data_IF_903534269073
#
_entry.id   IF_903534269073
#
_cell.length_a   1.000
_cell.length_b   1.000
_cell.length_c   1.000
_cell.angle_alpha   90.00
_cell.angle_beta   90.00
_cell.angle_gamma   90.00
#
_symmetry.space_group_name_H-M   'P 1'
#
loop_
_entity.id
_entity.type
_entity.pdbx_description
1 polymer ?
#
# COMPACT_ATOMS: atom_id res chain seq x y z
N UNK A 1 -10.63 82.61 38.38
CA UNK A 1 -9.54 82.98 37.43
C UNK A 1 -8.97 82.15 36.86
N UNK A 2 -9.02 81.76 35.95
CA UNK A 2 -8.05 80.97 35.41
C UNK A 2 -7.11 80.79 36.04
N UNK A 3 -5.75 79.14 35.80
CA UNK A 3 -5.86 78.53 34.59
C UNK A 3 -4.57 77.42 35.56
N UNK A 4 -4.66 76.09 35.50
CA UNK A 4 -5.10 75.10 34.60
C UNK A 4 -4.11 74.06 34.92
N UNK A 5 -4.49 72.76 34.80
CA UNK A 5 -3.71 71.44 34.66
C UNK A 5 -4.16 70.67 33.56
N UNK A 6 -2.90 70.35 32.68
CA UNK A 6 -3.26 69.48 31.00
C UNK A 6 -3.70 68.55 31.14
N UNK A 7 -4.50 68.02 30.04
CA UNK A 7 -5.39 66.57 29.08
C UNK A 7 -4.28 65.86 28.75
N UNK A 8 -5.17 64.87 29.36
CA UNK A 8 -4.97 63.20 28.43
C UNK A 8 -3.58 62.46 27.88
N UNK A 9 -3.70 61.22 27.78
CA UNK A 9 -2.83 60.35 27.09
C UNK A 9 -2.36 59.68 27.86
N UNK A 10 -3.37 58.69 28.05
CA UNK A 10 -3.83 57.20 27.40
C UNK A 10 -2.36 56.13 27.45
N UNK A 11 -2.56 55.10 27.99
CA UNK A 11 -2.52 53.73 27.21
C UNK A 11 -0.25 53.32 27.18
N UNK A 12 0.28 52.07 27.40
CA UNK A 12 0.90 51.46 26.84
C UNK A 12 2.26 51.22 28.48
N UNK A 13 1.36 50.28 29.53
CA UNK A 13 2.70 49.65 30.03
C UNK A 13 2.57 48.75 29.85
N UNK A 14 3.45 47.89 28.67
CA UNK A 14 3.47 46.51 27.78
C UNK A 14 3.76 45.23 29.29
N UNK A 15 2.63 44.65 29.21
CA UNK A 15 2.84 43.12 29.48
C UNK A 15 3.53 42.44 28.55
N UNK A 16 4.70 42.12 29.08
CA UNK A 16 5.93 41.75 28.37
C UNK A 16 5.57 40.22 28.61
N UNK A 17 5.05 39.36 28.65
CA UNK A 17 4.34 37.93 28.67
C UNK A 17 4.90 37.27 27.51
N UNK A 18 6.04 36.19 28.32
CA UNK A 18 7.07 36.01 27.15
C UNK A 18 6.39 34.51 26.34
N UNK A 19 6.37 35.35 25.10
CA UNK A 19 5.60 34.91 23.51
C UNK A 19 6.21 33.40 23.44
N UNK A 20 7.89 32.85 23.86
CA UNK A 20 8.18 31.26 24.20
C UNK A 20 7.28 30.47 24.29
N UNK A 21 6.08 30.24 24.95
CA UNK A 21 5.32 29.35 25.73
C UNK A 21 3.99 28.87 24.68
N UNK A 22 3.87 29.70 23.86
CA UNK A 22 2.99 29.30 23.12
C UNK A 22 3.07 28.76 21.68
N UNK A 23 4.45 29.32 21.39
CA UNK A 23 4.63 28.30 20.05
C UNK A 23 5.09 27.10 19.81
N UNK A 24 5.34 26.41 21.49
CA UNK A 24 5.37 25.11 21.72
C UNK A 24 4.07 24.55 21.80
N UNK A 25 2.53 24.90 21.53
CA UNK A 25 1.68 24.26 21.73
C UNK A 25 1.35 24.00 20.24
N UNK A 26 1.88 24.76 19.38
CA UNK A 26 1.36 24.68 17.86
C UNK A 26 2.49 24.10 17.05
N UNK A 27 3.41 22.94 17.61
CA UNK A 27 4.03 22.02 17.13
C UNK A 27 3.97 21.25 17.51
N UNK A 28 2.65 20.39 17.75
CA UNK A 28 1.96 19.05 18.75
C UNK A 28 1.93 18.96 16.91
N UNK A 29 2.24 18.14 16.64
CA UNK A 29 2.74 17.74 15.15
C UNK A 29 1.25 17.70 14.53
N UNK A 30 0.31 18.11 13.50
CA UNK A 30 0.07 17.81 12.34
C UNK A 30 0.70 16.73 12.12
N UNK A 31 1.29 15.91 12.56
CA UNK A 31 1.86 14.63 11.43
C UNK A 31 0.26 14.33 10.35
N UNK A 32 0.05 15.05 9.26
CA UNK A 32 -0.64 14.99 8.21
C UNK A 32 0.09 13.33 7.87
N UNK A 33 -0.72 12.38 8.57
CA UNK A 33 -1.05 11.43 7.74
C UNK A 33 -0.84 11.37 6.32
N UNK A 34 0.03 10.73 5.67
CA UNK A 34 0.69 11.03 3.91
C UNK A 34 -0.71 10.12 3.75
N UNK A 35 -1.53 11.08 3.21
CA UNK A 35 -3.16 10.63 2.87
C UNK A 35 -2.39 9.53 1.77
N UNK A 36 -2.85 8.17 2.08
CA UNK A 36 -2.29 7.05 1.04
C UNK A 36 -3.13 8.01 -0.53
N UNK A 37 -2.52 7.83 -1.67
CA UNK A 37 -3.08 7.85 -3.09
C UNK A 37 -3.19 6.40 -3.79
N UNK A 38 -4.05 5.80 -2.62
CA UNK A 38 -4.88 4.44 -3.13
C UNK A 38 -6.33 4.93 -3.18
N UNK A 39 -7.25 4.29 -4.49
CA UNK A 39 -8.02 4.17 -4.62
C UNK A 39 -8.88 3.83 -3.37
N UNK A 40 -10.29 4.50 -3.35
CA UNK A 40 -11.04 4.38 -2.00
C UNK A 40 -12.02 3.01 -2.04
N UNK A 41 -11.55 2.82 -3.55
CA UNK A 41 -12.87 1.19 -3.73
C UNK A 41 -11.52 0.25 -4.28
N UNK A 42 -10.26 0.20 -3.44
CA UNK A 42 -9.42 -0.86 -4.24
C UNK A 42 -10.06 -1.78 -3.89
N UNK A 43 -10.22 -2.35 -2.97
CA UNK A 43 -11.04 -3.93 -2.73
C UNK A 43 -12.69 -3.73 -3.10
N UNK A 44 -12.44 -4.77 -4.05
CA UNK A 44 -14.26 -4.93 -4.93
C UNK A 44 -14.79 -6.50 -4.88
N UNK A 45 -15.80 -6.23 -4.79
CA UNK A 45 -15.89 -7.59 -4.20
C UNK A 45 -16.64 -8.47 -5.70
N UNK A 46 -15.25 -9.39 -6.23
CA UNK A 46 -15.19 -10.19 -7.64
C UNK A 46 -15.98 -11.10 -6.94
N UNK A 47 -16.44 -11.78 -8.19
CA UNK A 47 -16.77 -13.44 -8.51
C UNK A 47 -15.67 -14.30 -7.65
N UNK A 48 -15.68 -15.18 -6.52
CA UNK A 48 -14.45 -15.74 -5.58
C UNK A 48 -13.98 -16.77 -7.26
N UNK A 49 -12.96 -16.76 -6.97
CA UNK A 49 -12.51 -17.94 -7.97
C UNK A 49 -12.82 -19.16 -7.97
N UNK A 50 -13.23 -20.27 -8.60
CA UNK A 50 -13.44 -21.69 -8.57
C UNK A 50 -12.01 -22.32 -8.41
N UNK A 51 -11.81 -22.36 -7.70
CA UNK A 51 -9.64 -22.84 -7.00
C UNK A 51 -10.00 -23.84 -5.83
N UNK A 52 -9.52 -25.23 -6.03
CA UNK A 52 -9.34 -26.33 -4.86
C UNK A 52 -8.51 -26.66 -4.94
N UNK A 53 -7.24 -26.69 -5.61
CA UNK A 53 -5.84 -27.15 -5.16
C UNK A 53 -4.85 -25.96 -5.21
N UNK A 54 -3.89 -25.86 -4.63
CA UNK A 54 -2.69 -25.40 -4.54
C UNK A 54 -2.51 -24.79 -6.28
N UNK A 55 -1.97 -26.09 -7.11
CA UNK A 55 -1.93 -26.13 -8.54
C UNK A 55 -2.64 -25.61 -9.65
N UNK A 56 -4.10 -25.54 -9.43
CA UNK A 56 -4.72 -24.30 -9.92
C UNK A 56 -4.45 -22.86 -9.21
N UNK A 57 -4.80 -23.04 -8.34
CA UNK A 57 -3.82 -21.66 -7.25
C UNK A 57 -2.89 -20.81 -8.49
N UNK A 58 -1.99 -21.82 -8.30
CA UNK A 58 -0.46 -21.43 -9.36
C UNK A 58 -0.95 -21.02 -10.73
N UNK A 59 -1.97 -21.74 -11.33
CA UNK A 59 -2.31 -21.64 -12.88
C UNK A 59 -3.23 -19.99 -12.84
N UNK A 60 -4.01 -20.28 -12.11
CA UNK A 60 -4.66 -18.69 -11.91
C UNK A 60 -4.20 -17.46 -12.06
N UNK A 61 -2.76 -17.70 -10.64
CA UNK A 61 -1.82 -16.71 -10.72
C UNK A 61 -1.03 -16.08 -11.68
N UNK A 62 -0.87 -17.49 -12.23
CA UNK A 62 -0.01 -17.13 -13.56
C UNK A 62 -0.66 -16.78 -14.67
N UNK A 63 -2.17 -17.09 -14.68
CA UNK A 63 -2.76 -16.58 -15.35
C UNK A 63 -3.10 -14.95 -16.11
N UNK A 64 -2.59 -14.22 -14.89
CA UNK A 64 -3.09 -12.91 -15.23
C UNK A 64 -1.92 -11.87 -15.23
N UNK A 65 -0.54 -12.57 -15.60
CA UNK A 65 0.54 -12.48 -15.80
C UNK A 65 0.65 -11.35 -16.59
N UNK A 66 0.13 -12.07 -18.51
CA UNK A 66 0.22 -10.99 -19.48
C UNK A 66 -0.49 -9.55 -19.42
N UNK A 67 -1.55 -9.20 -18.13
CA UNK A 67 -2.27 -8.24 -18.28
C UNK A 67 -1.01 -7.21 -17.33
N UNK A 68 0.03 -7.29 -17.31
CA UNK A 68 1.07 -6.79 -16.06
C UNK A 68 2.25 -6.87 -16.91
N UNK A 69 2.86 -6.80 -17.58
CA UNK A 69 3.69 -6.73 -18.71
C UNK A 69 4.81 -5.33 -18.60
N UNK A 70 4.02 -4.35 -18.46
CA UNK A 70 4.71 -2.93 -18.75
C UNK A 70 4.90 -2.47 -16.76
N UNK A 71 4.33 -3.36 -15.96
CA UNK A 71 4.74 -2.97 -14.72
C UNK A 71 5.82 -3.18 -14.34
N UNK A 72 6.11 -2.29 -13.30
CA UNK A 72 7.89 -2.72 -12.47
C UNK A 72 7.31 -4.17 -11.51
N UNK A 73 8.33 -4.50 -10.86
CA UNK A 73 7.93 -5.16 -9.75
C UNK A 73 7.33 -5.41 -8.80
N UNK A 74 7.43 -4.14 -8.28
CA UNK A 74 6.62 -3.70 -7.41
C UNK A 74 4.94 -3.36 -7.49
N UNK A 75 4.98 -2.71 -8.66
CA UNK A 75 3.12 -3.06 -8.97
C UNK A 75 3.01 -4.02 -9.42
N UNK A 76 3.81 -4.95 -9.88
CA UNK A 76 3.08 -5.98 -10.30
C UNK A 76 2.62 -6.72 -8.72
N UNK A 77 3.38 -7.31 -8.16
CA UNK A 77 3.23 -7.64 -6.58
C UNK A 77 2.06 -7.47 -6.25
N UNK A 78 1.71 -5.70 -6.33
CA UNK A 78 0.60 -5.02 -5.41
C UNK A 78 -0.69 -5.46 -6.13
N UNK A 79 -0.83 -5.41 -8.15
CA UNK A 79 -1.70 -5.49 -8.79
C UNK A 79 -2.18 -7.30 -8.64
N UNK A 80 -1.50 -8.08 -8.20
CA UNK A 80 -1.65 -9.81 -7.98
C UNK A 80 -2.00 -10.02 -6.76
N UNK A 81 -1.76 -9.31 -5.57
CA UNK A 81 -2.51 -9.30 -4.14
C UNK A 81 -4.03 -8.63 -4.34
N UNK A 82 -4.10 -7.60 -5.29
CA UNK A 82 -5.67 -7.16 -5.14
C UNK A 82 -6.03 -7.93 -5.64
N UNK A 83 -5.90 -8.33 -7.38
CA UNK A 83 -6.61 -9.08 -7.98
C UNK A 83 -6.99 -10.38 -7.09
N UNK A 84 -6.29 -11.21 -6.09
CA UNK A 84 -6.54 -12.76 -5.59
C UNK A 84 -7.07 -12.60 -4.37
N UNK A 85 -7.00 -11.48 -3.57
CA UNK A 85 -8.01 -10.98 -2.99
C UNK A 85 -9.17 -10.38 -3.31
N UNK A 86 -9.51 -9.67 -4.19
CA UNK A 86 -11.08 -9.40 -4.95
C UNK A 86 -11.43 -10.77 -5.31
N UNK A 87 -10.58 -11.98 -5.66
CA UNK A 87 -11.23 -13.14 -5.87
C UNK A 87 -11.15 -14.26 -4.80
N UNK A 88 -11.51 -13.59 -3.39
CA UNK A 88 -11.53 -14.13 -2.11
C UNK A 88 -10.53 -15.28 -1.60
N UNK A 89 -9.08 -15.08 -2.18
CA UNK A 89 -7.86 -15.62 -1.45
C UNK A 89 -7.77 -14.67 -0.34
N UNK A 90 -6.69 -15.43 0.63
CA UNK A 90 -6.38 -15.04 1.73
C UNK A 90 -4.64 -14.68 1.45
N UNK A 91 -4.32 -13.39 1.21
CA UNK A 91 -3.38 -12.97 1.08
C UNK A 91 -2.38 -11.82 1.20
N UNK A 92 -1.64 -11.72 1.13
CA UNK A 92 -0.62 -11.00 2.70
C UNK A 92 0.57 -10.85 1.96
N UNK A 93 1.78 -9.59 2.06
CA UNK A 93 2.95 -9.48 1.74
C UNK A 93 4.27 -9.58 2.84
N UNK A 94 5.16 -10.26 1.91
CA UNK A 94 5.94 -10.61 2.99
C UNK A 94 7.34 -9.63 2.53
N UNK A 95 7.80 -8.91 3.08
CA UNK A 95 9.04 -8.48 3.22
C UNK A 95 10.52 -8.48 3.90
N UNK A 96 11.72 -8.60 2.91
CA UNK A 96 12.97 -8.41 3.02
C UNK A 96 13.99 -7.58 2.88
N UNK A 97 14.47 -6.52 3.79
CA UNK A 97 15.27 -5.57 3.30
C UNK A 97 16.49 -6.18 2.62
N UNK A 98 16.79 -7.09 3.03
CA UNK A 98 18.23 -7.28 2.22
C UNK A 98 17.75 -9.18 1.58
N UNK A 99 16.87 -8.85 0.75
CA UNK A 99 16.57 -10.19 -0.26
C UNK A 99 17.86 -10.83 -0.75
N UNK A 100 18.38 -12.43 -0.53
CA UNK A 100 18.98 -12.88 -1.23
C UNK A 100 20.70 -12.03 -0.77
N UNK A 101 21.32 -11.69 0.14
CA UNK A 101 22.12 -10.63 0.61
C UNK A 101 23.01 -9.92 -0.59
N UNK A 102 21.97 -9.40 -1.37
CA UNK A 102 22.10 -8.61 -2.19
C UNK A 102 22.17 -6.90 -2.08
N UNK A 103 21.90 -6.47 -0.94
CA UNK A 103 21.78 -5.43 -0.33
C UNK A 103 20.63 -4.64 -0.93
N UNK A 104 19.59 -5.66 -1.63
CA UNK A 104 18.39 -4.91 -2.12
C UNK A 104 17.40 -5.47 -1.06
N UNK A 105 16.19 -4.87 -1.14
CA UNK A 105 15.18 -5.19 -0.44
C UNK A 105 13.86 -5.65 -1.49
N UNK A 106 13.36 -6.29 -1.05
CA UNK A 106 11.98 -7.33 -2.23
C UNK A 106 11.02 -7.59 -1.45
N UNK A 107 9.87 -7.45 -2.35
CA UNK A 107 8.79 -7.51 -1.90
C UNK A 107 7.75 -8.89 -2.46
N UNK A 108 6.79 -10.00 -2.18
CA UNK A 108 6.71 -10.72 -2.63
C UNK A 108 5.04 -11.25 -1.84
N UNK A 109 4.13 -12.17 -2.15
CA UNK A 109 2.97 -12.57 -1.59
C UNK A 109 3.02 -13.63 -0.97
N UNK A 110 2.55 -14.08 -0.14
CA UNK A 110 2.25 -15.22 0.96
C UNK A 110 0.69 -15.23 0.43
N UNK A 111 0.23 -16.29 0.15
CA UNK A 111 -0.75 -16.84 0.19
C UNK A 111 -1.32 -18.09 1.21
N UNK A 112 -2.06 -18.08 1.82
CA UNK A 112 -2.50 -19.43 3.12
C UNK A 112 -3.89 -20.20 1.87
N UNK A 113 -3.45 -21.09 1.64
CA UNK A 113 -4.28 -22.53 0.87
C UNK A 113 -5.45 -22.44 1.83
N UNK A 114 -6.21 -23.32 1.73
CA UNK A 114 -7.69 -24.11 2.17
C UNK A 114 -6.98 -25.09 3.23
N UNK A 115 -6.00 -25.51 2.95
CA UNK A 115 -5.23 -26.74 3.76
C UNK A 115 -4.65 -25.76 5.04
N UNK A 116 -4.56 -24.07 5.28
CA UNK A 116 -3.70 -23.62 6.04
C UNK A 116 -2.08 -23.41 5.60
N UNK A 117 -1.55 -23.95 4.93
CA UNK A 117 -0.26 -23.96 4.36
C UNK A 117 -0.11 -22.62 3.62
N UNK A 118 1.57 -21.85 3.76
CA UNK A 118 1.68 -20.65 3.67
C UNK A 118 2.68 -20.82 1.29
N UNK A 119 2.09 -20.01 1.23
CA UNK A 119 2.96 -20.42 -0.55
C UNK A 119 3.16 -19.07 -0.96
N UNK A 120 4.59 -19.15 -1.01
CA UNK A 120 5.18 -17.65 -1.55
C UNK A 120 4.85 -17.52 -3.07
N UNK A 121 4.66 -16.14 -3.89
CA UNK A 121 4.01 -16.06 -4.75
C UNK A 121 4.94 -14.73 -5.29
N UNK A 122 5.27 -15.30 -6.44
CA UNK A 122 6.72 -14.32 -7.11
C UNK A 122 5.89 -13.81 -8.47
N UNK A 123 4.96 -12.92 -8.80
CA UNK A 123 4.59 -12.58 -10.02
C UNK A 123 5.73 -11.98 -10.86
N UNK A 124 6.76 -11.72 -10.82
CA UNK A 124 7.78 -11.38 -11.53
C UNK A 124 8.91 -12.11 -11.18
N UNK A 125 8.61 -13.11 -11.38
CA UNK A 125 9.79 -14.31 -10.99
C UNK A 125 10.70 -14.39 -12.53
N UNK A 126 10.41 -14.11 -13.17
CA UNK A 126 11.54 -13.96 -14.49
C UNK A 126 12.09 -12.96 -14.24
N UNK A 127 12.10 -11.72 -13.80
CA UNK A 127 12.82 -10.78 -13.79
C UNK A 127 13.76 -11.15 -12.08
N UNK A 128 13.08 -12.00 -11.42
CA UNK A 128 13.36 -11.89 -10.14
C UNK A 128 14.28 -13.93 -9.60
N UNK A 129 14.64 -13.91 -11.51
CA UNK A 129 15.10 -15.08 -11.50
C UNK A 129 14.73 -16.82 -10.42
N UNK A 130 13.39 -16.38 -10.28
CA UNK A 130 12.84 -17.43 -9.68
C UNK A 130 12.14 -18.52 -10.31
N UNK A 131 12.67 -19.69 -9.84
CA UNK A 131 12.62 -21.08 -10.57
C UNK A 131 10.86 -21.04 -11.27
N UNK A 132 9.72 -20.39 -10.52
CA UNK A 132 8.45 -19.92 -10.76
C UNK A 132 7.65 -19.05 -9.92
N UNK A 133 6.41 -18.53 -10.94
CA UNK A 133 5.40 -17.95 -10.09
C UNK A 133 4.99 -17.92 -8.58
N UNK A 134 5.15 -19.89 -8.08
CA UNK A 134 5.15 -19.81 -6.78
C UNK A 134 6.51 -20.86 -6.33
N UNK A 135 7.65 -20.02 -5.93
CA UNK A 135 9.18 -20.46 -6.00
C UNK A 135 8.86 -21.45 -4.26
N UNK A 136 9.70 -22.35 -4.27
CA UNK A 136 10.14 -23.55 -2.98
C UNK A 136 11.57 -22.87 -2.55
N UNK A 137 12.35 -22.32 -2.62
CA UNK A 137 13.46 -21.83 -2.06
C UNK A 137 13.54 -21.81 -0.89
N UNK A 138 14.55 -21.85 0.18
CA UNK A 138 14.56 -21.21 1.18
C UNK A 138 14.16 -19.20 1.33
N UNK A 139 14.83 -18.63 0.43
CA UNK A 139 14.85 -17.24 0.76
C UNK A 139 13.20 -16.40 0.14
N UNK A 140 12.14 -17.37 -0.22
CA UNK A 140 10.97 -16.82 -0.42
C UNK A 140 9.91 -17.59 1.14
N UNK A 141 10.73 -18.57 2.01
CA UNK A 141 10.12 -18.80 3.26
C UNK A 141 10.72 -18.10 4.56
N UNK A 142 11.69 -17.14 4.18
CA UNK A 142 12.27 -16.20 5.37
C UNK A 142 11.77 -15.15 5.03
N UNK A 143 11.25 -14.25 6.27
CA UNK A 143 11.00 -12.75 5.40
C UNK A 143 10.82 -12.01 7.12
N UNK A 144 11.54 -10.84 6.87
CA UNK A 144 11.48 -9.66 7.95
C UNK A 144 9.93 -9.87 8.84
N UNK A 145 9.16 -9.45 7.58
CA UNK A 145 8.11 -8.65 8.22
C UNK A 145 7.17 -8.83 7.05
N UNK A 146 5.93 -9.18 7.53
CA UNK A 146 4.67 -9.11 6.89
C UNK A 146 3.57 -8.68 6.78
N UNK A 147 2.97 -7.97 5.80
CA UNK A 147 1.59 -7.27 5.70
C UNK A 147 0.50 -7.62 4.97
N UNK A 148 -0.44 -7.00 6.13
CA UNK A 148 -1.67 -7.81 5.36
C UNK A 148 -2.15 -7.22 4.43
N UNK A 149 -2.01 -6.09 4.19
CA UNK A 149 -2.42 -5.38 2.76
C UNK A 149 -1.84 -4.27 2.09
N UNK A 150 -2.26 -3.76 1.29
CA UNK A 150 -1.31 -2.70 0.14
C UNK A 150 -1.14 -1.30 1.69
N UNK A 151 -2.58 -1.19 2.56
CA UNK A 151 -2.20 -0.30 3.11
C UNK A 151 -0.81 -0.22 4.06
N UNK A 152 -0.97 -1.19 4.81
CA UNK A 152 -0.37 -1.33 5.89
C UNK A 152 1.09 -1.83 5.13
N UNK A 153 1.21 -1.77 4.02
CA UNK A 153 2.77 -1.94 3.43
C UNK A 153 3.32 -0.38 3.37
N UNK A 154 2.44 0.00 2.66
CA UNK A 154 2.90 1.67 1.87
C UNK A 154 2.83 2.77 3.09
N UNK A 155 2.20 1.76 4.12
CA UNK A 155 2.12 3.09 5.46
C UNK A 155 3.90 2.78 5.98
N UNK A 156 4.53 1.62 6.01
CA UNK A 156 5.71 1.08 6.31
C UNK A 156 6.97 0.79 5.35
N UNK A 157 6.79 0.87 4.06
CA UNK A 157 7.71 0.45 3.09
C UNK A 157 7.65 1.09 1.78
N UNK A 158 8.20 2.06 1.75
CA UNK A 158 8.25 2.43 0.64
C UNK A 158 7.25 3.70 -0.60
N UNK A 159 5.95 3.90 0.47
CA UNK A 159 5.18 4.49 0.43
C UNK A 159 3.92 3.89 -0.67
N UNK A 160 3.02 5.05 -1.01
CA UNK A 160 1.81 4.34 -2.25
C UNK A 160 2.61 4.09 -3.84
N UNK A 161 3.06 5.58 -4.08
CA UNK A 161 3.78 5.50 -5.55
C UNK A 161 4.39 4.09 -6.07
N UNK A 162 5.41 3.66 -5.03
CA UNK A 162 6.07 2.71 -5.40
C UNK A 162 5.68 1.58 -5.83
N UNK A 163 3.98 1.08 -5.38
CA UNK A 163 3.27 0.14 -5.43
C UNK A 163 2.08 0.59 -6.45
N UNK A 164 2.33 1.95 -7.21
CA UNK A 164 0.59 2.54 -7.49
C UNK A 164 0.53 2.08 -8.78
N UNK A 165 -0.02 0.38 -9.17
CA UNK A 165 -0.13 -0.12 -10.61
C UNK A 165 -1.72 0.51 -11.28
N UNK A 166 -2.49 1.01 -10.29
CA UNK A 166 -3.62 1.96 -10.68
C UNK A 166 -3.31 3.22 -11.41
N UNK A 167 -2.15 3.92 -11.11
CA UNK A 167 -1.68 4.88 -12.28
C UNK A 167 -1.45 4.66 -13.77
N UNK A 168 -1.08 3.57 -13.83
CA UNK A 168 -0.81 3.17 -15.02
C UNK A 168 -2.10 3.20 -16.35
N UNK A 169 -1.46 3.84 -17.63
CA UNK A 169 -3.13 3.67 -18.47
C UNK A 169 -3.31 2.01 -18.49
N UNK A 170 -2.50 0.89 -18.26
CA UNK A 170 -2.94 -0.22 -18.45
C UNK A 170 -3.91 -0.69 -16.96
N UNK A 171 -3.29 -0.31 -16.18
CA UNK A 171 -3.55 -0.39 -14.58
C UNK A 171 -5.55 0.22 -14.39
N UNK A 172 -4.95 1.65 -14.92
CA UNK A 172 -6.57 2.27 -15.09
C UNK A 172 -7.63 1.51 -15.58
N UNK A 173 -7.21 0.90 -16.74
CA UNK A 173 -8.29 0.28 -17.71
C UNK A 173 -9.21 -1.05 -17.20
N UNK A 174 -7.42 -2.01 -16.36
CA UNK A 174 -8.19 -2.89 -15.85
C UNK A 174 -8.82 -2.69 -14.39
N UNK A 175 -8.79 -1.94 -13.98
CA UNK A 175 -9.61 -1.32 -12.63
C UNK A 175 -10.78 -0.79 -12.86
N UNK A 176 -10.88 0.11 -13.86
CA UNK A 176 -12.62 0.35 -14.28
C UNK A 176 -13.05 -0.74 -15.23
N UNK A 177 -12.74 -1.78 -15.68
CA UNK A 177 -13.05 -2.82 -16.31
C UNK A 177 -13.80 -3.48 -15.08
N UNK A 178 -12.67 -4.16 -14.29
CA UNK A 178 -13.21 -4.81 -13.43
C UNK A 178 -14.34 -4.20 -12.19
N UNK A 179 -14.60 -2.75 -11.81
CA UNK A 179 -15.50 -2.07 -11.11
C UNK A 179 -16.92 -2.12 -11.76
N UNK A 180 -16.84 -2.24 -13.54
CA UNK A 180 -17.65 -2.07 -14.47
C UNK A 180 -18.72 -4.22 -14.16
N UNK A 181 -17.58 -4.66 -14.06
CA UNK A 181 -18.25 -6.25 -14.13
C UNK A 181 -18.95 -6.08 -12.50
N UNK A 182 -18.13 -6.12 -11.55
CA UNK A 182 -18.47 -5.77 -10.47
C UNK A 182 -19.92 -5.57 -10.30
N UNK A 183 -20.53 -3.75 -10.41
CA UNK A 183 -21.40 -3.23 -10.44
C UNK A 183 -22.31 -4.33 -10.81
N UNK A 184 -22.35 -4.34 -12.51
CA UNK A 184 -23.14 -5.60 -13.05
C UNK A 184 -24.01 -6.59 -12.28
N UNK A 185 -23.28 -7.23 -11.63
CA UNK A 185 -23.43 -8.60 -10.82
C UNK A 185 -24.61 -8.14 -9.37
N UNK A 186 -24.50 -6.98 -9.20
CA UNK A 186 -25.41 -6.50 -7.63
C UNK A 186 -26.80 -5.83 -8.49
N UNK A 187 -27.23 -6.04 -9.88
CA UNK A 187 -28.13 -5.71 -10.39
C UNK A 187 -28.97 -6.87 -10.79
#
# INVERSE_FOLDING_TARGET
MIRGRSIKGEDMKEAILPLAAIAALLMCGCMQSAQLDIPEDYYLQMKKADVDSPVELIRFAASIRPHTIDFTVEERVAFFEWYLKNRGFNVSFAYCSNFRNSGREHVWLVLKNKLGENMAVEPSYIEMEAASVSPTTPEYKSYEKRFRDIYELCENEGGSERYAWWKRASGQKLLSENIILAKKRQL
#
